data_IF_330898063264
#
_entry.id   IF_330898063264
#
_cell.length_a   1.000
_cell.length_b   1.000
_cell.length_c   1.000
_cell.angle_alpha   90.00
_cell.angle_beta   90.00
_cell.angle_gamma   90.00
#
_symmetry.space_group_name_H-M   'P 1'
#
loop_
_entity.id
_entity.type
_entity.pdbx_description
1 polymer ?
#
# COMPACT_ATOMS: atom_id res chain seq x y z
N UNK A 1 16.69 -16.28 13.40
CA UNK A 1 17.57 -15.00 14.23
C UNK A 1 15.91 -14.20 14.76
N UNK A 2 15.44 -13.91 16.05
CA UNK A 2 14.52 -13.14 16.29
C UNK A 2 14.81 -12.22 17.04
N UNK A 3 15.78 -11.40 16.27
CA UNK A 3 16.33 -9.66 16.47
C UNK A 3 16.11 -8.66 15.15
N UNK A 4 15.50 -8.08 15.67
CA UNK A 4 14.88 -6.87 14.80
C UNK A 4 13.39 -6.18 15.24
N UNK A 5 13.15 -5.01 14.41
CA UNK A 5 11.68 -4.41 15.47
C UNK A 5 10.69 -5.25 14.40
N UNK A 6 9.35 -5.50 15.80
CA UNK A 6 8.33 -6.17 14.57
C UNK A 6 6.90 -5.30 14.51
N UNK A 7 6.18 -5.27 13.70
CA UNK A 7 5.43 -4.23 13.85
C UNK A 7 4.11 -5.20 13.09
N UNK A 8 2.88 -4.54 13.80
CA UNK A 8 1.71 -5.63 13.38
C UNK A 8 1.14 -4.90 12.05
N UNK A 9 1.65 -3.72 11.56
CA UNK A 9 0.92 -3.13 10.45
C UNK A 9 2.13 -2.29 9.70
N UNK A 10 1.69 -2.32 8.69
CA UNK A 10 2.79 -2.06 7.39
C UNK A 10 2.92 -0.54 7.60
N UNK A 11 2.24 0.15 7.56
CA UNK A 11 2.21 1.53 8.18
C UNK A 11 3.31 1.82 9.35
N UNK A 12 3.09 1.34 10.56
CA UNK A 12 4.39 1.54 11.16
C UNK A 12 5.87 1.21 11.10
N UNK A 13 5.95 -0.22 10.05
CA UNK A 13 7.23 -0.42 9.96
C UNK A 13 7.77 0.41 8.87
N UNK A 14 6.78 0.85 7.65
CA UNK A 14 7.12 2.16 7.03
C UNK A 14 7.59 3.57 7.91
N UNK A 15 7.15 3.85 8.48
CA UNK A 15 7.54 5.13 9.42
C UNK A 15 8.61 4.99 9.86
N UNK A 16 9.15 3.89 11.16
CA UNK A 16 9.92 3.11 11.49
C UNK A 16 11.55 3.83 10.31
N UNK A 17 11.18 2.86 9.38
CA UNK A 17 12.08 3.30 8.23
C UNK A 17 12.50 4.26 7.86
N UNK A 18 11.18 5.48 7.64
CA UNK A 18 11.47 6.74 7.33
C UNK A 18 12.20 7.91 8.46
N UNK A 19 12.18 7.03 9.80
CA UNK A 19 12.91 7.56 11.05
C UNK A 19 14.29 7.15 11.03
N UNK A 20 14.51 6.04 9.87
CA UNK A 20 16.27 6.10 10.00
C UNK A 20 16.58 4.83 11.15
N UNK A 21 15.29 4.01 11.51
CA UNK A 21 15.44 2.99 12.49
C UNK A 21 15.86 1.86 11.59
N UNK A 22 15.96 1.51 10.72
CA UNK A 22 16.08 0.34 9.56
C UNK A 22 15.93 0.39 8.15
N UNK A 23 15.73 -0.54 7.62
CA UNK A 23 15.23 -1.37 6.20
C UNK A 23 14.17 -1.68 6.10
N UNK A 24 12.97 -1.73 5.49
CA UNK A 24 11.51 -2.60 5.35
C UNK A 24 11.61 -2.82 4.02
N UNK A 25 11.13 -4.06 3.68
CA UNK A 25 10.26 -4.50 2.68
C UNK A 25 8.75 -4.37 2.46
N UNK A 26 8.75 -3.16 1.56
CA UNK A 26 6.78 -2.16 1.39
C UNK A 26 6.89 -2.26 0.34
N UNK A 27 5.17 -2.28 0.04
CA UNK A 27 4.58 -2.27 -1.04
C UNK A 27 4.50 -0.73 -1.65
N UNK A 28 4.74 -0.92 -2.88
CA UNK A 28 5.64 0.36 -3.84
C UNK A 28 4.10 1.53 -3.48
N UNK A 29 2.97 0.87 -3.57
CA UNK A 29 2.21 2.08 -3.32
C UNK A 29 1.90 2.89 -2.19
N UNK A 30 2.22 2.18 -1.19
CA UNK A 30 2.32 2.69 0.36
C UNK A 30 3.91 3.50 1.03
N UNK A 31 4.56 3.47 -0.86
CA UNK A 31 5.84 4.10 0.14
C UNK A 31 6.25 5.25 -1.27
N UNK A 32 5.45 4.90 -2.04
CA UNK A 32 5.78 5.82 -3.37
C UNK A 32 5.93 8.07 -3.12
N UNK A 33 5.08 8.42 -2.33
CA UNK A 33 5.33 9.38 -1.39
C UNK A 33 6.21 9.67 -0.80
N UNK A 34 6.80 9.26 -0.01
CA UNK A 34 8.31 8.31 0.55
C UNK A 34 9.40 8.70 -0.37
N UNK A 35 9.16 7.72 -1.13
CA UNK A 35 10.46 7.43 -2.04
C UNK A 35 10.05 9.15 -3.37
N UNK A 36 9.07 9.81 -3.70
CA UNK A 36 9.10 10.85 -4.31
C UNK A 36 9.72 11.94 -3.48
N UNK A 37 9.62 12.38 -1.92
CA UNK A 37 9.67 13.40 -1.37
C UNK A 37 11.32 12.84 -0.62
N UNK A 38 11.63 12.13 -1.21
CA UNK A 38 13.19 11.66 -0.65
C UNK A 38 13.54 11.24 0.88
N UNK A 39 12.16 11.08 1.32
CA UNK A 39 12.41 10.57 2.95
C UNK A 39 13.13 8.76 3.36
N UNK A 40 12.40 8.48 1.48
CA UNK A 40 12.82 7.16 1.64
C UNK A 40 13.80 7.07 0.54
N UNK A 41 14.70 6.03 0.47
CA UNK A 41 15.28 5.52 -0.71
C UNK A 41 15.12 4.34 -1.46
N UNK A 42 15.55 3.71 -2.20
CA UNK A 42 15.76 2.63 -2.71
C UNK A 42 16.86 1.69 -2.99
N UNK A 43 17.56 0.95 -1.91
CA UNK A 43 18.99 0.97 -2.00
C UNK A 43 19.12 0.02 -2.78
N UNK A 44 17.98 -1.20 -3.48
CA UNK A 44 18.35 -2.23 -4.58
C UNK A 44 16.71 -1.99 -5.96
N UNK A 45 17.67 -2.39 -6.89
CA UNK A 45 16.84 -2.04 -8.10
C UNK A 45 15.85 -3.11 -8.05
N UNK A 46 15.74 -3.83 -7.37
CA UNK A 46 14.62 -5.75 -7.64
C UNK A 46 13.59 -5.19 -6.91
N UNK A 47 12.89 -5.16 -7.64
CA UNK A 47 11.88 -5.17 -6.85
C UNK A 47 10.33 -6.80 -7.24
N UNK A 48 9.82 -7.07 -6.56
CA UNK A 48 9.11 -8.72 -6.40
C UNK A 48 7.79 -7.94 -6.95
N UNK A 49 6.57 -9.30 -7.59
CA UNK A 49 5.32 -8.40 -8.20
C UNK A 49 4.79 -9.01 -6.09
N UNK A 50 3.87 -8.26 -6.16
CA UNK A 50 3.55 -8.13 -4.70
C UNK A 50 2.09 -9.76 -4.95
N UNK A 51 2.67 -10.97 -4.62
CA UNK A 51 1.25 -11.74 -4.12
C UNK A 51 -0.16 -11.84 -3.86
N UNK A 52 -0.55 -10.56 -3.90
CA UNK A 52 -1.98 -9.90 -3.40
C UNK A 52 -2.43 -9.01 -3.88
N UNK A 53 -3.32 -8.12 -4.36
CA UNK A 53 -3.38 -6.66 -4.54
C UNK A 53 -4.84 -6.23 -3.56
N UNK A 54 -5.24 -5.18 -3.67
CA UNK A 54 -6.05 -4.89 -3.22
C UNK A 54 -7.31 -5.06 -3.70
N UNK A 55 -8.37 -4.72 -2.98
CA UNK A 55 -9.69 -5.46 -3.65
C UNK A 55 -10.58 -4.66 -2.66
N UNK A 56 -11.83 -4.15 -3.75
CA UNK A 56 -13.01 -3.83 -3.42
C UNK A 56 -14.09 -4.79 -3.21
N UNK A 57 -14.87 -4.72 -1.82
CA UNK A 57 -15.02 -6.12 -1.40
C UNK A 57 -17.06 -5.86 -1.21
N UNK A 58 -17.76 -6.43 -1.59
CA UNK A 58 -18.80 -6.12 -0.92
C UNK A 58 -20.23 -7.03 -1.27
N UNK A 59 -20.99 -7.65 -0.53
CA UNK A 59 -22.25 -8.25 -1.12
C UNK A 59 -22.63 -8.32 -2.87
N UNK A 60 -22.60 -9.20 -3.46
CA UNK A 60 -23.05 -8.93 -4.95
C UNK A 60 -24.81 -7.74 -5.15
N UNK A 61 -25.83 -8.31 -4.28
CA UNK A 61 -26.63 -7.33 -3.85
C UNK A 61 -26.37 -6.25 -3.90
N UNK A 62 -25.77 -5.70 -3.18
CA UNK A 62 -25.14 -4.40 -2.53
C UNK A 62 -24.79 -3.45 -3.56
N UNK A 63 -25.00 -3.69 -5.03
CA UNK A 63 -24.15 -3.09 -6.54
C UNK A 63 -25.44 -2.40 -6.69
N UNK A 64 -26.65 -3.11 -6.65
CA UNK A 64 -28.17 -2.15 -6.88
C UNK A 64 -28.58 -1.01 -5.76
N UNK A 65 -27.86 -0.36 -4.88
CA UNK A 65 -27.89 0.43 -4.37
C UNK A 65 -27.29 1.58 -5.17
N UNK A 66 -27.87 2.68 -5.17
CA UNK A 66 -27.00 3.67 -6.12
C UNK A 66 -25.74 4.29 -5.29
N UNK A 67 -25.83 4.48 -4.27
CA UNK A 67 -24.54 4.75 -3.32
C UNK A 67 -23.33 4.04 -3.60
N UNK A 68 -23.84 2.37 -3.58
CA UNK A 68 -22.33 1.46 -3.76
C UNK A 68 -22.28 1.66 -4.81
N UNK A 69 -22.87 1.75 -5.66
CA UNK A 69 -22.54 1.91 -7.54
C UNK A 69 -21.56 3.12 -7.55
N UNK A 70 -22.15 3.99 -7.20
CA UNK A 70 -21.52 5.32 -7.19
C UNK A 70 -20.10 5.42 -6.30
N UNK A 71 -19.93 4.98 -5.59
CA UNK A 71 -18.62 4.90 -4.96
C UNK A 71 -17.78 3.91 -5.48
N UNK A 72 -18.48 2.65 -6.31
CA UNK A 72 -17.47 1.65 -6.97
C UNK A 72 -16.96 2.23 -8.29
N UNK A 73 -17.59 3.06 -8.82
CA UNK A 73 -17.36 3.85 -10.44
C UNK A 73 -16.44 5.10 -10.04
N UNK A 74 -16.45 5.55 -8.96
CA UNK A 74 -15.72 6.52 -8.99
C UNK A 74 -14.32 6.19 -8.14
N UNK A 75 -14.51 4.88 -7.69
CA UNK A 75 -13.22 4.78 -6.60
C UNK A 75 -12.51 4.62 -7.96
N UNK A 76 -12.93 3.44 -9.06
CA UNK A 76 -12.65 2.87 -10.25
C UNK A 76 -11.66 4.25 -11.58
N UNK A 77 -12.19 4.91 -10.98
CA UNK A 77 -12.21 6.41 -11.88
C UNK A 77 -10.64 7.31 -11.41
N UNK A 78 -10.60 7.00 -9.90
CA UNK A 78 -9.50 7.93 -9.21
C UNK A 78 -8.18 7.34 -8.75
N UNK A 79 -8.19 5.75 -9.33
CA UNK A 79 -7.39 4.49 -9.12
C UNK A 79 -6.82 4.70 -10.43
N UNK A 80 -5.48 5.22 -10.79
CA UNK A 80 -4.44 5.22 -12.22
C UNK A 80 -4.75 3.79 -12.36
N UNK A 81 -5.16 3.39 -13.55
CA UNK A 81 -3.70 1.84 -14.71
C UNK A 81 -2.72 1.79 -13.69
N UNK A 82 -2.66 1.02 -12.89
CA UNK A 82 -0.84 0.54 -12.36
C UNK A 82 -0.33 -0.04 -13.52
#
# INVERSE_FOLDING_TARGET
PNSGLTFDSATFAVESAVQGEGVVLGRTMLVSADLATGRLVRPFDHALKAVSSFYLVYPPEAIRQRKVKAFRDWLFEEIEPG
#
